data_IF_954460132616
#
_entry.id   IF_954460132616
#
_cell.length_a   1.000
_cell.length_b   1.000
_cell.length_c   1.000
_cell.angle_alpha   90.00
_cell.angle_beta   90.00
_cell.angle_gamma   90.00
#
_symmetry.space_group_name_H-M   'P 1'
#
loop_
_entity.id
_entity.type
_entity.pdbx_description
1 polymer ?
#
# COMPACT_ATOMS: atom_id res chain seq x y z
N UNK A 1 0.45 -19.60 -8.36
CA UNK A 1 -0.01 -19.23 -6.81
C UNK A 1 -1.35 -17.92 -6.59
N UNK A 2 -2.07 -18.42 -6.29
CA UNK A 2 -3.59 -18.23 -6.01
C UNK A 2 -4.41 -17.35 -4.88
N UNK A 3 -4.21 -15.78 -5.28
CA UNK A 3 -4.05 -15.16 -4.08
C UNK A 3 -5.90 -14.69 -4.10
N UNK A 4 -6.89 -15.00 -2.85
CA UNK A 4 -8.08 -15.10 -2.52
C UNK A 4 -8.63 -13.69 -3.01
N UNK A 5 -9.48 -12.84 -3.14
CA UNK A 5 -10.35 -11.72 -3.13
C UNK A 5 -10.04 -10.55 -1.94
N UNK A 6 -10.08 -9.18 -2.46
CA UNK A 6 -9.07 -7.96 -2.05
C UNK A 6 -8.45 -8.64 -0.66
N UNK A 7 -7.10 -9.26 -0.87
CA UNK A 7 -6.26 -9.43 -0.21
C UNK A 7 -4.73 -8.43 0.29
N UNK A 8 -4.94 -7.94 -0.44
CA UNK A 8 -3.26 -7.39 -1.04
C UNK A 8 -3.00 -6.50 0.21
N UNK A 9 -4.02 -5.70 0.81
CA UNK A 9 -3.98 -4.82 1.99
C UNK A 9 -3.31 -5.92 2.98
N UNK A 10 -4.00 -6.81 3.33
CA UNK A 10 -3.54 -8.00 4.09
C UNK A 10 -2.35 -8.11 3.90
N UNK A 11 -1.40 -8.42 2.77
CA UNK A 11 -0.85 -8.85 2.33
C UNK A 11 0.49 -7.88 2.56
N UNK A 12 0.45 -6.22 2.38
CA UNK A 12 1.20 -5.33 2.69
C UNK A 12 0.96 -5.10 4.09
N UNK A 13 0.00 -5.25 4.98
CA UNK A 13 0.09 -5.06 6.41
C UNK A 13 1.25 -6.06 7.07
N UNK A 14 1.05 -7.48 6.52
CA UNK A 14 1.86 -8.30 6.87
C UNK A 14 3.22 -7.87 6.84
N UNK A 15 3.91 -7.59 5.45
CA UNK A 15 4.97 -7.31 5.19
C UNK A 15 5.52 -5.97 5.86
N UNK A 16 4.66 -4.74 6.24
CA UNK A 16 4.97 -3.80 7.01
C UNK A 16 5.02 -4.33 8.66
N UNK A 17 4.68 -5.09 8.97
CA UNK A 17 4.95 -5.97 10.28
C UNK A 17 5.96 -6.04 10.42
N UNK A 18 6.85 -7.15 9.38
CA UNK A 18 8.37 -7.54 9.25
C UNK A 18 9.06 -6.43 9.09
N UNK A 19 8.78 -5.47 8.71
CA UNK A 19 10.04 -4.44 8.11
C UNK A 19 10.06 -3.62 9.42
N UNK A 20 8.40 -3.36 9.97
CA UNK A 20 9.13 -2.45 11.55
C UNK A 20 9.64 -3.14 12.48
N UNK A 21 9.42 -4.93 12.73
CA UNK A 21 9.75 -5.49 13.77
C UNK A 21 11.33 -5.57 13.95
N UNK A 22 11.68 -5.77 12.11
CA UNK A 22 13.02 -6.03 11.92
C UNK A 22 14.45 -4.92 11.63
N UNK A 23 13.22 -3.62 11.74
CA UNK A 23 14.31 -2.55 12.07
C UNK A 23 14.66 -1.52 10.54
N UNK A 24 13.57 -2.39 9.24
CA UNK A 24 14.28 -2.38 8.07
C UNK A 24 13.83 -0.73 7.27
N UNK A 25 12.91 -0.18 8.05
CA UNK A 25 12.08 0.74 7.40
C UNK A 25 13.32 1.54 7.09
N UNK A 26 12.97 3.08 6.38
CA UNK A 26 13.56 4.25 5.97
C UNK A 26 13.01 5.12 7.06
N UNK A 27 13.65 5.11 7.80
CA UNK A 27 13.02 6.54 9.26
C UNK A 27 13.27 8.00 8.59
N UNK A 28 14.23 7.77 8.22
CA UNK A 28 14.74 9.58 7.60
C UNK A 28 13.75 9.80 7.00
N UNK A 29 13.38 9.11 6.14
CA UNK A 29 12.60 9.42 4.70
C UNK A 29 10.88 9.32 5.78
N UNK A 30 10.33 8.33 6.14
CA UNK A 30 9.27 9.14 6.67
C UNK A 30 8.75 9.61 8.06
N UNK A 31 10.16 10.01 8.95
CA UNK A 31 10.13 11.51 9.42
C UNK A 31 10.13 12.42 9.02
N UNK A 32 10.57 12.74 7.28
CA UNK A 32 10.60 13.80 6.64
C UNK A 32 9.42 14.30 5.95
N UNK A 33 8.99 13.31 5.24
CA UNK A 33 7.87 13.34 4.47
C UNK A 33 6.55 13.15 4.38
N UNK A 34 6.46 12.18 5.46
CA UNK A 34 5.44 11.19 6.06
C UNK A 34 4.69 11.93 7.11
N UNK A 35 3.23 11.63 6.95
CA UNK A 35 2.15 12.05 8.27
C UNK A 35 1.42 10.69 8.49
N UNK A 36 1.98 10.32 9.99
CA UNK A 36 0.32 9.74 10.71
C UNK A 36 1.38 7.84 10.74
N UNK A 37 2.55 8.05 10.34
CA UNK A 37 2.93 6.42 10.46
C UNK A 37 3.50 6.07 11.78
N UNK A 38 3.73 7.03 12.52
CA UNK A 38 3.90 6.84 14.22
C UNK A 38 3.03 7.93 14.78
N UNK A 39 2.81 7.65 16.14
CA UNK A 39 2.43 8.65 16.79
C UNK A 39 2.93 10.09 16.64
N UNK A 40 4.22 9.98 16.66
CA UNK A 40 4.91 11.26 16.85
C UNK A 40 4.64 12.28 15.65
N UNK A 41 4.60 11.56 14.53
CA UNK A 41 3.94 12.50 13.42
C UNK A 41 2.63 12.28 13.24
N UNK A 42 1.41 12.69 13.59
CA UNK A 42 0.15 12.30 13.78
C UNK A 42 -0.42 13.26 13.84
N UNK A 43 -1.30 14.14 12.94
CA UNK A 43 -2.24 15.43 13.32
C UNK A 43 -2.74 15.44 14.65
N UNK A 44 -2.75 16.84 15.20
CA UNK A 44 -3.30 16.96 16.63
C UNK A 44 -4.75 16.65 16.32
N UNK A 45 -5.70 15.91 17.36
CA UNK A 45 -6.95 15.72 17.17
C UNK A 45 -7.31 14.45 16.62
N UNK A 46 -6.63 13.65 16.23
CA UNK A 46 -6.85 12.37 15.48
C UNK A 46 -6.87 11.40 16.31
N UNK A 47 -6.54 11.47 18.04
CA UNK A 47 -6.71 10.63 18.67
C UNK A 47 -6.02 9.63 19.09
N UNK A 48 -5.76 9.02 20.08
CA UNK A 48 -4.85 7.68 20.60
C UNK A 48 -5.46 6.13 19.40
N UNK A 49 -3.99 5.98 19.26
CA UNK A 49 -3.42 4.61 18.41
C UNK A 49 -4.52 4.51 17.14
N UNK A 50 -4.13 5.77 16.62
CA UNK A 50 -4.18 6.01 14.81
C UNK A 50 -3.24 6.56 13.75
N UNK A 51 -2.00 5.93 14.69
CA UNK A 51 -0.82 5.97 13.54
C UNK A 51 -1.21 4.35 12.82
N UNK A 52 -0.53 4.35 11.51
CA UNK A 52 -0.67 3.04 10.90
C UNK A 52 0.41 1.93 11.87
N UNK A 53 1.32 2.76 12.74
CA UNK A 53 1.93 1.41 13.32
C UNK A 53 1.25 1.36 14.37
N UNK A 54 0.34 1.77 15.06
CA UNK A 54 -1.18 1.37 15.81
C UNK A 54 -2.15 0.44 15.19
N UNK A 55 -2.12 0.71 13.75
CA UNK A 55 -2.57 -0.41 13.11
C UNK A 55 -2.26 -1.45 13.25
N UNK A 56 -1.44 -1.61 12.60
CA UNK A 56 -0.05 -2.94 11.84
C UNK A 56 -0.05 -3.75 13.90
N UNK A 57 0.12 -2.87 14.61
CA UNK A 57 0.45 -3.68 16.21
C UNK A 57 -0.75 -3.94 16.61
N UNK A 58 -1.93 -3.66 15.82
CA UNK A 58 -3.00 -4.12 16.43
C UNK A 58 -3.68 -2.94 17.90
N UNK A 59 -2.62 -1.90 18.38
CA UNK A 59 -2.98 -0.97 19.33
C UNK A 59 -4.15 -0.53 19.40
N UNK A 60 -5.04 -0.17 17.77
CA UNK A 60 -6.35 0.20 17.97
C UNK A 60 -7.60 -0.77 17.59
N UNK A 61 -7.56 -2.24 17.35
CA UNK A 61 -8.16 -3.10 17.26
C UNK A 61 -7.93 -4.01 17.73
N UNK A 62 -7.12 -4.73 18.53
CA UNK A 62 -6.20 -5.57 19.10
C UNK A 62 -5.93 -6.89 18.08
N UNK A 63 -6.06 -6.51 17.11
CA UNK A 63 -5.36 -7.37 16.03
C UNK A 63 -3.91 -7.11 15.87
N UNK A 64 -3.34 -7.65 15.66
CA UNK A 64 -1.19 -7.29 15.40
C UNK A 64 -1.40 -8.35 14.59
N UNK A 65 -1.87 -7.52 13.10
CA UNK A 65 -0.64 -8.01 11.53
C UNK A 65 0.38 -8.61 11.16
N UNK A 66 0.83 -9.61 11.96
CA UNK A 66 1.62 -10.33 11.54
C UNK A 66 1.95 -11.17 10.70
N UNK A 67 2.77 -12.25 10.14
CA UNK A 67 2.51 -12.74 8.81
C UNK A 67 2.09 -13.99 8.95
N UNK A 68 1.61 -14.47 10.26
CA UNK A 68 0.80 -15.68 10.02
C UNK A 68 -0.71 -15.02 10.19
N UNK A 69 -0.99 -13.29 10.91
CA UNK A 69 -2.79 -13.29 10.53
C UNK A 69 -2.54 -12.68 9.18
N UNK A 70 -1.62 -12.42 7.90
CA UNK A 70 -1.78 -12.30 6.90
C UNK A 70 -2.00 -13.70 5.92
N UNK A 71 -1.14 -14.31 6.36
CA UNK A 71 -0.93 -15.99 6.07
C UNK A 71 -2.41 -16.51 5.93
N UNK A 72 -3.50 -16.51 7.34
CA UNK A 72 -4.23 -16.87 6.96
C UNK A 72 -5.85 -16.39 5.99
N UNK A 73 -5.20 -15.06 6.31
CA UNK A 73 -6.03 -14.62 4.96
C UNK A 73 -5.71 -14.59 3.68
N UNK A 74 -4.75 -14.64 3.09
CA UNK A 74 -4.17 -14.26 2.07
C UNK A 74 -4.05 -16.05 1.28
N UNK A 75 -3.16 -16.83 2.45
CA UNK A 75 -2.93 -17.93 1.32
C UNK A 75 -1.75 -18.09 1.05
N UNK A 76 -1.14 -17.11 1.41
CA UNK A 76 0.48 -17.00 1.24
C UNK A 76 1.12 -17.87 2.43
N UNK A 77 1.99 -18.54 2.33
CA UNK A 77 2.82 -19.07 3.49
C UNK A 77 3.57 -17.91 4.39
N UNK A 78 3.27 -17.52 5.91
CA UNK A 78 4.27 -16.76 6.50
C UNK A 78 5.24 -16.69 5.94
N UNK A 79 5.88 -17.38 5.53
CA UNK A 79 7.93 -17.58 5.67
C UNK A 79 8.27 -16.91 3.98
N UNK A 80 7.11 -17.19 3.11
CA UNK A 80 7.12 -16.60 1.83
C UNK A 80 6.48 -14.61 2.07
N UNK A 81 5.84 -14.18 2.79
CA UNK A 81 5.90 -12.94 3.26
C UNK A 81 6.71 -12.30 3.77
N UNK A 82 7.23 -12.60 5.01
CA UNK A 82 8.93 -12.60 5.53
C UNK A 82 9.76 -11.97 4.37
N UNK A 83 10.08 -13.07 3.47
CA UNK A 83 10.91 -12.80 2.80
C UNK A 83 11.02 -11.58 2.06
N UNK A 84 9.55 -11.95 1.15
CA UNK A 84 9.16 -10.59 0.31
C UNK A 84 8.93 -9.51 0.96
N UNK A 85 8.98 -8.84 2.41
CA UNK A 85 9.05 -7.81 3.26
C UNK A 85 10.27 -7.28 3.57
N UNK A 86 11.29 -8.22 3.99
CA UNK A 86 12.80 -8.39 4.06
C UNK A 86 13.51 -7.60 2.57
N UNK A 87 13.53 -8.70 1.09
CA UNK A 87 13.41 -8.17 -0.04
C UNK A 87 13.31 -6.73 -0.60
N UNK A 88 12.06 -6.66 -0.59
CA UNK A 88 11.72 -5.07 -0.80
C UNK A 88 12.31 -4.22 -0.05
N UNK A 89 12.30 -4.43 1.10
CA UNK A 89 12.85 -3.70 1.81
C UNK A 89 14.54 -3.12 1.93
N UNK A 90 15.23 -4.03 1.83
CA UNK A 90 16.53 -4.36 1.38
C UNK A 90 16.94 -3.89 0.29
N UNK A 91 16.06 -4.54 -0.81
CA UNK A 91 16.65 -3.67 -2.72
C UNK A 91 16.32 -2.24 -2.68
N UNK A 92 17.53 -1.27 -3.00
CA UNK A 92 17.07 -0.36 -3.19
C UNK A 92 18.00 -0.29 -4.50
N UNK A 93 16.96 0.39 -5.24
CA UNK A 93 15.72 1.03 -5.48
C UNK A 93 14.94 -0.16 -5.58
N UNK A 94 13.82 -0.33 -5.09
CA UNK A 94 12.39 -0.95 -4.87
C UNK A 94 11.43 -0.46 -5.96
N UNK A 95 10.56 -0.77 -7.11
CA UNK A 95 9.37 -0.39 -7.48
C UNK A 95 8.19 -1.19 -7.37
N UNK A 96 7.06 -0.39 -6.54
CA UNK A 96 6.00 -1.58 -6.98
C UNK A 96 5.25 -0.98 -8.10
N UNK A 97 4.51 -1.74 -8.74
CA UNK A 97 4.11 -2.00 -10.40
C UNK A 97 2.92 -2.23 -10.24
N UNK A 98 1.37 -1.52 -9.26
CA UNK A 98 0.10 -1.92 -9.38
C UNK A 98 -0.35 -1.73 -10.98
N UNK A 99 -0.71 -2.81 -11.37
CA UNK A 99 -1.89 -2.67 -12.58
C UNK A 99 -3.12 -2.00 -11.87
N UNK A 100 -4.55 -1.24 -12.75
CA UNK A 100 -5.60 -1.33 -12.57
C UNK A 100 -6.46 -2.08 -11.95
N UNK A 101 -5.63 -3.64 -12.06
CA UNK A 101 -6.89 -4.49 -11.05
C UNK A 101 -7.44 -4.48 -9.86
N UNK A 102 -6.24 -3.95 -8.64
CA UNK A 102 -6.00 -3.59 -7.43
C UNK A 102 -7.30 -2.66 -7.41
N UNK A 103 -7.81 -1.76 -7.72
CA UNK A 103 -8.23 -0.45 -7.59
C UNK A 103 -10.04 -0.59 -7.92
N UNK A 104 -10.17 -1.67 -8.78
CA UNK A 104 -11.47 -2.25 -9.05
C UNK A 104 -12.04 -3.40 -8.51
N UNK A 105 -12.00 -3.41 -7.42
CA UNK A 105 -12.75 -4.33 -6.50
C UNK A 105 -13.05 -3.62 -5.17
N UNK A 106 -13.83 -3.90 -4.31
CA UNK A 106 -14.60 -3.46 -3.27
C UNK A 106 -13.30 -3.26 -2.38
N UNK A 107 -12.90 -1.57 -1.45
CA UNK A 107 -12.14 -1.03 -0.97
C UNK A 107 -10.38 -1.17 -1.64
N UNK A 108 -11.07 -1.49 -2.96
CA UNK A 108 -9.74 -1.19 -3.86
C UNK A 108 -8.75 0.11 -3.23
N UNK A 109 -9.40 1.15 -3.12
CA UNK A 109 -9.14 2.31 -2.64
C UNK A 109 -7.53 2.18 -1.05
N UNK A 110 -8.09 0.75 -0.14
CA UNK A 110 -7.30 0.28 1.04
C UNK A 110 -6.18 -0.80 0.06
N UNK A 111 -6.10 -1.14 -0.56
CA UNK A 111 -4.80 -2.23 -1.41
C UNK A 111 -4.11 -0.95 -1.95
N UNK A 112 -4.33 0.18 -2.91
CA UNK A 112 -4.06 1.18 -3.40
C UNK A 112 -3.11 1.93 -2.06
N UNK A 113 -3.98 2.35 -0.97
CA UNK A 113 -2.97 3.17 0.11
C UNK A 113 -1.98 2.21 0.62
N UNK A 114 -2.09 0.80 1.11
CA UNK A 114 -1.24 -0.31 1.56
C UNK A 114 -0.01 0.05 0.78
N UNK A 115 -0.26 -0.07 -0.55
CA UNK A 115 0.96 -0.52 -1.67
C UNK A 115 1.42 0.84 -1.57
N UNK A 116 1.28 1.92 -1.32
CA UNK A 116 2.30 3.36 -1.43
C UNK A 116 2.78 3.63 0.38
N UNK A 117 1.93 2.89 1.08
CA UNK A 117 2.44 3.24 2.47
C UNK A 117 3.78 2.57 2.89
N UNK A 118 3.80 1.09 1.95
CA UNK A 118 4.99 0.21 1.59
C UNK A 118 5.96 1.02 0.90
N UNK A 119 5.59 1.51 -0.06
CA UNK A 119 6.68 2.80 -0.79
C UNK A 119 7.06 3.35 -0.38
N UNK A 120 6.48 4.55 0.27
CA UNK A 120 6.96 5.48 1.18
C UNK A 120 7.82 4.49 2.94
N UNK A 121 7.58 3.71 3.56
CA UNK A 121 7.79 3.42 4.35
C UNK A 121 9.62 2.65 4.45
N UNK A 122 9.87 2.57 2.93
CA UNK A 122 11.16 1.79 2.16
C UNK A 122 11.96 3.08 1.57
N UNK A 123 11.24 4.27 1.76
CA UNK A 123 11.75 5.39 0.89
C UNK A 123 11.90 5.40 -0.31
N UNK A 124 11.28 4.66 -1.46
CA UNK A 124 11.40 4.48 -2.43
C UNK A 124 10.82 5.54 -3.32
N UNK A 125 9.91 6.20 -2.95
CA UNK A 125 9.49 7.50 -3.71
C UNK A 125 10.45 8.30 -3.80
N UNK A 126 10.58 8.68 -5.21
CA UNK A 126 10.76 10.03 -5.56
C UNK A 126 12.94 9.70 -6.12
N UNK A 127 12.89 8.51 -6.05
CA UNK A 127 14.34 7.89 -6.60
C UNK A 127 13.76 7.06 -8.32
N UNK A 128 15.11 7.22 -9.19
CA UNK A 128 15.02 6.54 -10.23
C UNK A 128 14.60 5.11 -10.32
N UNK A 129 13.97 4.37 -10.74
CA UNK A 129 13.86 3.04 -10.73
C UNK A 129 13.02 2.72 -9.25
N UNK A 130 12.58 3.67 -8.34
CA UNK A 130 11.84 3.20 -7.30
C UNK A 130 10.46 3.70 -7.31
N UNK A 131 9.71 4.13 -6.61
CA UNK A 131 8.37 4.42 -6.36
C UNK A 131 6.93 3.40 -6.87
N UNK A 132 6.10 4.23 -7.31
CA UNK A 132 4.75 3.65 -7.26
C UNK A 132 4.63 3.71 -9.22
N UNK A 133 5.05 2.90 -9.95
CA UNK A 133 4.64 3.76 -11.35
C UNK A 133 3.55 2.72 -12.22
N UNK A 134 3.40 3.99 -12.81
CA UNK A 134 1.98 3.38 -13.99
C UNK A 134 2.32 3.97 -15.19
N UNK A 135 2.96 2.76 -16.15
CA UNK A 135 3.18 3.15 -17.43
C UNK A 135 2.12 2.04 -18.18
N UNK A 136 1.03 3.06 -18.20
CA UNK A 136 0.06 2.89 -19.41
C UNK A 136 -0.66 3.76 -20.54
N UNK A 137 -0.45 3.68 -22.01
CA UNK A 137 -0.96 4.24 -23.26
C UNK A 137 -2.57 4.39 -22.74
N UNK A 138 -3.49 5.22 -22.88
CA UNK A 138 -4.62 5.84 -22.12
C UNK A 138 -5.43 4.61 -23.46
N UNK A 139 -6.26 4.03 -22.83
CA UNK A 139 -7.47 2.93 -24.04
C UNK A 139 -8.22 3.97 -24.48
N UNK A 140 -7.79 3.59 -26.29
CA UNK A 140 -8.78 4.61 -27.43
C UNK A 140 -10.25 3.41 -27.70
N UNK A 141 -11.05 4.83 -27.23
CA UNK A 141 -12.22 3.81 -27.69
C UNK A 141 -12.65 4.82 -28.73
N UNK A 142 -13.76 3.83 -29.63
CA UNK A 142 -14.37 4.41 -30.84
C UNK A 142 -14.99 5.45 -30.41
N UNK A 143 -15.46 6.43 -29.95
CA UNK A 143 -16.53 7.44 -29.41
C UNK A 143 -17.12 7.23 -30.79
N UNK A 144 -18.21 7.24 -30.82
CA UNK A 144 -19.54 7.80 -32.21
C UNK A 144 -19.61 9.64 -32.10
N UNK A 145 -20.46 9.95 -32.99
CA UNK A 145 -20.55 10.87 -32.95
C UNK A 145 -21.71 10.98 -32.15
N UNK A 146 -21.51 12.07 -30.84
CA UNK A 146 -22.35 12.26 -30.15
C UNK A 146 -24.10 12.84 -30.95
N UNK A 147 -25.64 12.24 -31.12
CA UNK A 147 -26.48 12.44 -31.89
C UNK A 147 -27.23 13.39 -31.02
N UNK A 148 -26.96 14.12 -29.94
CA UNK A 148 -27.78 14.91 -29.00
C UNK A 148 -26.59 16.22 -28.84
N UNK A 149 -27.11 17.64 -28.57
CA UNK A 149 -26.14 18.26 -28.62
C UNK A 149 -25.99 18.66 -27.27
N UNK A 150 -26.48 17.97 -26.50
CA UNK A 150 -25.92 18.19 -24.99
C UNK A 150 -24.31 17.77 -24.62
N UNK A 151 -23.63 18.36 -23.89
CA UNK A 151 -22.47 17.52 -22.77
C UNK A 151 -22.86 17.66 -21.55
N UNK A 152 -22.24 16.13 -21.10
CA UNK A 152 -22.53 16.08 -19.62
C UNK A 152 -21.01 16.29 -19.13
N UNK A 153 -20.78 17.14 -18.51
CA UNK A 153 -19.39 17.26 -17.97
C UNK A 153 -18.95 16.29 -17.08
N UNK A 154 -17.94 16.25 -17.52
CA UNK A 154 -17.08 14.64 -16.97
C UNK A 154 -16.29 15.42 -16.07
N UNK A 155 -16.06 16.10 -15.07
CA UNK A 155 -14.78 16.50 -14.06
C UNK A 155 -13.99 14.60 -13.86
N UNK A 156 -13.28 14.71 -14.79
CA UNK A 156 -12.29 13.56 -14.29
C UNK A 156 -10.76 14.36 -13.77
#
# INVERSE_FOLDING_TARGET
MHIRRPIDSALSDGMAHVIWSEQLQDQEFMDTYCVGFDEIHIPEGAGENQSYHSHVFGLQDGVEKTPQWASAITGIPAETIRNLAREYALTKPACLMPGYGNQRIGNGEQTVRSMAMLTCMTGNVGIPGGGAVIEHSAPVFPVPKNPHPGSIPTFL
#
